data_IF_954210881604
#
_entry.id   IF_954210881604
#
_cell.length_a   1.000
_cell.length_b   1.000
_cell.length_c   1.000
_cell.angle_alpha   90.00
_cell.angle_beta   90.00
_cell.angle_gamma   90.00
#
_symmetry.space_group_name_H-M   'P 1'
#
loop_
_entity.id
_entity.type
_entity.pdbx_description
1 polymer ?
#
# COMPACT_ATOMS: atom_id res chain seq x y z
N UNK A 1 -17.22 -13.98 72.86
CA UNK A 1 -17.87 -12.72 72.79
C UNK A 1 -17.27 -11.85 71.22
N UNK A 2 -18.23 -11.97 70.43
CA UNK A 2 -19.49 -12.12 69.68
C UNK A 2 -20.03 -11.20 68.78
N UNK A 3 -20.09 -12.17 67.80
CA UNK A 3 -20.62 -11.15 66.33
C UNK A 3 -20.78 -9.95 65.63
N UNK A 4 -20.85 -9.60 64.35
CA UNK A 4 -21.37 -11.16 63.32
C UNK A 4 -20.75 -10.05 62.10
N UNK A 5 -20.45 -11.06 60.86
CA UNK A 5 -20.77 -9.99 59.22
C UNK A 5 -22.06 -9.82 58.91
N UNK A 6 -22.11 -9.21 57.97
CA UNK A 6 -23.40 -8.78 57.15
C UNK A 6 -22.66 -8.85 55.20
N UNK A 7 -23.48 -9.80 55.06
CA UNK A 7 -23.66 -10.25 53.37
C UNK A 7 -24.40 -9.60 52.90
N UNK A 8 -24.84 -9.49 51.31
CA UNK A 8 -26.21 -9.12 50.79
C UNK A 8 -25.70 -10.13 49.49
N UNK A 9 -25.70 -11.31 49.06
CA UNK A 9 -26.47 -12.27 47.98
C UNK A 9 -28.40 -12.01 47.59
N UNK A 10 -28.00 -12.43 46.49
CA UNK A 10 -28.55 -13.11 45.92
C UNK A 10 -29.54 -12.21 44.46
N UNK A 11 -29.51 -12.70 43.15
CA UNK A 11 -29.89 -14.12 42.29
C UNK A 11 -29.69 -13.86 40.73
N UNK A 12 -28.91 -15.12 40.50
CA UNK A 12 -28.28 -15.57 39.15
C UNK A 12 -29.43 -16.66 39.28
N UNK A 13 -30.12 -16.84 37.83
CA UNK A 13 -30.72 -17.75 37.16
C UNK A 13 -30.07 -17.99 35.53
N UNK A 14 -29.96 -18.27 34.62
CA UNK A 14 -29.24 -19.86 34.40
C UNK A 14 -30.72 -20.51 33.37
N UNK A 15 -30.18 -20.97 32.56
CA UNK A 15 -30.77 -21.85 31.28
C UNK A 15 -32.12 -21.48 30.33
N UNK A 16 -31.92 -21.68 28.80
CA UNK A 16 -31.53 -22.52 28.12
C UNK A 16 -31.81 -22.24 26.57
N UNK A 17 -30.56 -22.94 25.93
CA UNK A 17 -30.52 -23.05 24.72
C UNK A 17 -31.74 -23.97 23.93
N UNK A 18 -32.02 -23.11 22.62
CA UNK A 18 -32.61 -24.17 21.54
C UNK A 18 -32.59 -22.97 19.85
N UNK A 19 -32.36 -23.83 19.11
CA UNK A 19 -32.12 -23.12 17.35
C UNK A 19 -33.49 -22.36 17.15
N UNK A 20 -33.26 -21.10 16.32
CA UNK A 20 -33.74 -21.05 15.33
C UNK A 20 -33.31 -20.17 14.28
N UNK A 21 -32.99 -20.55 13.09
CA UNK A 21 -32.52 -19.35 11.96
C UNK A 21 -33.37 -18.62 11.35
N UNK A 22 -33.24 -17.03 11.39
CA UNK A 22 -33.24 -17.01 9.92
C UNK A 22 -33.03 -15.82 9.52
N UNK A 23 -33.06 -15.82 8.18
CA UNK A 23 -32.18 -14.83 7.34
C UNK A 23 -30.95 -13.86 7.31
N UNK A 24 -30.14 -14.38 6.15
CA UNK A 24 -29.18 -13.80 5.84
C UNK A 24 -30.24 -12.50 4.87
N UNK A 25 -30.14 -11.56 5.96
CA UNK A 25 -30.30 -9.70 4.89
C UNK A 25 -29.19 -9.34 4.40
N UNK A 26 -29.25 -9.32 3.29
CA UNK A 26 -28.04 -8.98 2.07
C UNK A 26 -28.15 -7.34 2.80
N UNK A 27 -27.39 -7.22 3.28
CA UNK A 27 -27.18 -5.69 3.38
C UNK A 27 -26.78 -4.92 2.84
N UNK A 28 -27.58 -4.29 1.62
CA UNK A 28 -27.60 -3.72 0.25
C UNK A 28 -25.95 -2.61 0.73
N UNK A 29 -24.63 -2.27 0.10
CA UNK A 29 -23.71 -1.54 0.14
C UNK A 29 -24.51 -0.03 1.01
N UNK A 30 -24.23 0.24 2.56
CA UNK A 30 -24.20 1.86 2.86
C UNK A 30 -22.99 2.35 2.13
N UNK A 31 -23.64 3.24 1.81
CA UNK A 31 -22.13 4.37 1.40
C UNK A 31 -22.08 5.11 2.81
N UNK A 32 -21.20 4.50 3.22
CA UNK A 32 -20.19 5.18 4.45
C UNK A 32 -19.56 6.37 4.30
N UNK A 33 -20.22 7.02 4.71
CA UNK A 33 -20.28 8.74 4.54
C UNK A 33 -18.75 8.80 5.18
N UNK A 34 -17.89 9.84 4.64
CA UNK A 34 -16.38 10.17 5.24
C UNK A 34 -15.68 9.68 6.26
N UNK A 35 -15.03 8.27 6.98
CA UNK A 35 -15.01 8.20 8.39
C UNK A 35 -13.67 9.18 8.59
N UNK A 36 -14.33 9.58 9.49
CA UNK A 36 -13.40 10.81 9.95
C UNK A 36 -12.26 10.38 10.77
N UNK A 37 -10.93 10.57 10.27
CA UNK A 37 -9.57 10.01 10.31
C UNK A 37 -9.11 10.62 11.33
N UNK A 38 -8.66 10.56 12.92
CA UNK A 38 -8.11 11.47 13.61
C UNK A 38 -6.91 11.64 13.49
N UNK A 39 -5.80 12.83 14.00
CA UNK A 39 -4.79 12.93 13.75
C UNK A 39 -3.77 12.49 13.77
N UNK A 40 -3.33 11.29 14.69
CA UNK A 40 -3.00 10.38 15.21
C UNK A 40 -3.50 9.45 14.95
N UNK A 41 -3.90 8.90 14.32
CA UNK A 41 -4.12 7.45 13.44
C UNK A 41 -3.39 7.38 12.29
N UNK A 42 -2.73 5.70 12.77
CA UNK A 42 -1.86 5.25 11.86
C UNK A 42 -2.27 4.98 10.21
N UNK A 43 -2.14 5.32 9.59
CA UNK A 43 -2.06 4.44 8.16
C UNK A 43 -1.28 4.05 7.35
N UNK A 44 -1.38 2.97 7.04
CA UNK A 44 -0.50 2.18 6.34
C UNK A 44 -0.09 2.40 4.81
N UNK A 45 1.63 2.95 5.11
CA UNK A 45 1.80 3.53 3.94
C UNK A 45 3.00 2.50 3.59
N UNK A 46 3.27 1.72 2.06
CA UNK A 46 3.79 0.59 1.52
C UNK A 46 5.23 1.71 0.52
N UNK A 47 6.08 1.34 0.76
CA UNK A 47 6.85 1.87 -0.05
C UNK A 47 7.34 1.31 -1.57
N UNK A 48 7.27 2.12 -2.36
CA UNK A 48 7.63 2.07 -4.03
C UNK A 48 9.13 2.06 -4.36
N UNK A 49 9.67 2.71 -3.62
CA UNK A 49 11.09 3.11 -4.00
C UNK A 49 12.36 2.06 -3.36
N UNK A 50 13.28 1.68 -4.36
CA UNK A 50 13.83 0.65 -4.46
C UNK A 50 15.10 0.78 -3.37
N UNK A 51 15.06 0.54 -2.16
CA UNK A 51 16.23 0.83 -0.86
C UNK A 51 15.52 1.23 0.11
N UNK A 52 16.08 1.69 1.08
CA UNK A 52 15.97 2.72 2.16
C UNK A 52 14.74 4.01 1.79
N UNK A 53 14.29 4.40 2.10
CA UNK A 53 13.57 5.11 2.22
C UNK A 53 12.87 5.77 3.27
N UNK A 54 13.21 7.00 3.71
CA UNK A 54 13.18 8.13 4.61
C UNK A 54 12.04 8.96 4.50
N UNK A 55 11.52 9.61 5.07
CA UNK A 55 10.12 10.36 5.17
C UNK A 55 9.87 11.64 6.76
N UNK A 56 10.21 12.49 7.08
CA UNK A 56 10.43 12.88 7.99
C UNK A 56 8.54 13.89 7.99
N UNK A 57 8.18 13.62 8.65
CA UNK A 57 6.86 13.77 9.11
C UNK A 57 7.03 15.13 9.51
N UNK A 58 5.98 15.88 8.06
CA UNK A 58 5.81 17.38 7.94
C UNK A 58 5.14 17.74 9.41
N UNK A 59 4.85 17.68 9.70
CA UNK A 59 4.15 18.06 11.08
C UNK A 59 4.41 17.57 12.25
N UNK A 60 4.35 16.51 12.15
CA UNK A 60 5.20 15.65 13.45
C UNK A 60 6.76 16.09 13.71
N UNK A 61 7.03 15.83 12.73
CA UNK A 61 8.70 15.77 12.83
C UNK A 61 8.94 14.61 13.15
N UNK A 62 8.59 13.51 13.08
CA UNK A 62 8.59 12.18 13.44
C UNK A 62 9.36 11.22 12.01
N UNK A 63 10.85 10.76 12.14
CA UNK A 63 11.18 9.80 11.24
C UNK A 63 10.53 8.90 10.92
N UNK A 64 9.74 9.13 9.55
CA UNK A 64 9.75 7.19 9.22
C UNK A 64 10.64 6.55 8.32
N UNK A 65 10.53 5.30 8.38
CA UNK A 65 11.80 4.69 7.35
C UNK A 65 11.18 3.81 6.90
N UNK A 66 11.42 2.95 5.99
CA UNK A 66 11.21 1.72 5.01
C UNK A 66 12.93 1.21 4.52
N UNK A 67 12.82 -0.40 4.98
CA UNK A 67 14.17 -0.95 4.79
C UNK A 67 14.12 -1.20 3.48
N UNK A 68 13.02 -1.45 2.92
CA UNK A 68 12.73 -1.88 1.43
C UNK A 68 11.92 -1.58 0.38
N UNK A 69 11.52 -1.88 -0.50
CA UNK A 69 10.83 -1.72 -1.62
C UNK A 69 9.63 -2.95 -0.98
N UNK A 70 8.71 -2.07 -1.21
CA UNK A 70 7.27 -3.27 -0.47
C UNK A 70 7.17 -3.29 0.51
N UNK A 71 7.87 -2.90 1.72
CA UNK A 71 8.17 -2.48 3.24
C UNK A 71 6.58 -1.81 3.89
N UNK A 72 5.96 -1.99 5.01
CA UNK A 72 5.18 -1.03 5.30
C UNK A 72 5.15 -0.55 6.20
N UNK A 73 4.78 1.08 6.26
CA UNK A 73 5.18 1.81 7.61
C UNK A 73 4.02 2.81 7.97
N UNK A 74 3.84 2.53 9.26
CA UNK A 74 2.40 3.27 9.36
C UNK A 74 2.91 5.02 10.10
N UNK A 75 2.05 6.00 9.26
CA UNK A 75 1.74 7.36 9.27
C UNK A 75 1.32 7.69 10.03
N UNK A 76 1.47 8.85 10.70
CA UNK A 76 0.22 9.47 10.89
C UNK A 76 -0.43 10.38 10.29
N UNK A 77 -1.86 10.10 10.08
CA UNK A 77 -2.77 11.01 8.86
C UNK A 77 -2.89 12.20 8.93
N UNK A 78 -2.16 13.18 10.02
CA UNK A 78 -2.11 14.66 10.29
C UNK A 78 -0.49 14.83 9.09
N UNK A 79 0.55 13.87 9.08
CA UNK A 79 1.85 14.06 8.12
C UNK A 79 1.26 13.44 7.32
N UNK A 80 0.33 13.02 6.92
CA UNK A 80 -0.39 12.43 5.45
C UNK A 80 -0.72 13.92 4.69
N UNK A 81 -2.00 14.21 5.62
CA UNK A 81 -2.42 15.71 5.05
C UNK A 81 -1.57 17.09 5.08
N UNK A 82 -0.55 17.01 5.72
CA UNK A 82 0.41 18.25 5.58
C UNK A 82 1.14 17.84 3.87
N UNK A 83 1.97 16.43 3.98
CA UNK A 83 2.70 15.91 2.33
C UNK A 83 1.23 16.75 1.67
N UNK A 84 0.33 16.33 1.42
CA UNK A 84 -0.53 16.08 0.35
C UNK A 84 -1.28 17.88 0.12
N UNK A 85 -1.35 19.19 1.65
CA UNK A 85 -1.55 20.35 1.36
C UNK A 85 -0.56 21.07 0.86
N UNK A 86 1.12 20.33 1.17
CA UNK A 86 2.51 20.64 0.43
C UNK A 86 2.92 20.45 -1.00
N UNK A 87 1.81 19.69 -1.41
CA UNK A 87 1.91 18.84 -2.71
C UNK A 87 3.32 18.30 -3.08
N UNK A 88 3.82 17.57 -2.04
CA UNK A 88 5.24 16.56 -1.49
C UNK A 88 5.06 15.45 -2.73
N UNK A 89 6.50 15.87 -3.66
CA UNK A 89 6.96 14.90 -4.33
C UNK A 89 6.64 13.09 -3.48
N UNK A 90 6.94 13.28 -2.81
CA UNK A 90 6.95 11.46 -2.07
C UNK A 90 4.93 11.65 -2.31
N UNK A 91 4.01 11.96 -2.66
CA UNK A 91 3.12 11.83 -2.82
C UNK A 91 2.37 11.79 -4.21
N UNK A 92 2.50 13.08 -4.59
CA UNK A 92 2.43 13.29 -6.54
C UNK A 92 3.14 12.46 -7.02
N UNK A 93 4.54 12.41 -6.46
CA UNK A 93 6.26 11.44 -7.52
C UNK A 93 5.64 10.26 -6.51
N UNK A 94 4.90 9.48 -6.51
CA UNK A 94 4.60 8.46 -5.27
C UNK A 94 6.00 7.78 -4.91
N UNK A 95 6.87 7.99 -3.68
CA UNK A 95 7.71 7.41 -3.13
C UNK A 95 7.66 6.07 -2.52
N UNK A 96 6.14 6.28 -1.78
CA UNK A 96 4.78 5.11 -1.36
C UNK A 96 3.88 5.85 -1.77
N UNK A 97 3.03 4.55 -1.54
CA UNK A 97 1.48 4.54 -1.64
C UNK A 97 0.74 4.20 -0.59
N UNK A 98 -0.25 4.93 -0.47
CA UNK A 98 -1.08 4.51 1.17
C UNK A 98 -1.86 3.81 0.36
N UNK A 99 -1.56 2.50 1.44
CA UNK A 99 -2.89 1.17 1.26
C UNK A 99 -4.24 1.65 1.81
N UNK A 100 -4.64 2.23 2.77
CA UNK A 100 -5.57 2.48 3.20
C UNK A 100 -7.07 3.20 2.29
N UNK A 101 -7.67 2.36 1.71
CA UNK A 101 -8.44 2.88 1.06
C UNK A 101 -9.83 3.95 1.30
N UNK A 102 -9.45 3.81 2.75
CA UNK A 102 -11.12 4.34 3.56
C UNK A 102 -9.97 5.89 3.54
N UNK A 103 -9.08 5.88 3.43
CA UNK A 103 -8.40 7.37 3.05
C UNK A 103 -8.50 8.13 2.01
N UNK A 104 -8.30 7.06 0.99
CA UNK A 104 -8.48 7.19 -0.69
C UNK A 104 -9.68 7.81 -0.88
N UNK A 105 -10.81 7.02 -0.42
CA UNK A 105 -12.59 7.61 -0.54
C UNK A 105 -12.99 8.85 -0.32
N UNK A 106 -11.87 9.45 0.66
CA UNK A 106 -12.26 11.08 1.10
C UNK A 106 -12.24 12.00 -0.16
N UNK A 107 -13.18 12.95 -0.26
CA UNK A 107 -13.08 13.62 -1.51
C UNK A 107 -11.89 14.24 -1.33
N UNK A 108 -10.93 14.92 -0.55
CA UNK A 108 -9.61 15.73 -0.56
C UNK A 108 -8.11 14.42 -1.36
N UNK A 109 -8.40 13.32 -1.29
CA UNK A 109 -7.60 12.61 -1.80
C UNK A 109 -8.08 11.85 -2.76
N UNK A 110 -9.15 12.02 -3.65
CA UNK A 110 -9.59 11.60 -4.59
C UNK A 110 -8.51 11.94 -5.82
N UNK A 111 -7.82 13.53 -5.83
CA UNK A 111 -6.61 13.62 -7.11
C UNK A 111 -5.34 12.52 -6.61
N UNK A 112 -5.21 11.98 -5.52
CA UNK A 112 -4.46 10.83 -5.10
C UNK A 112 -4.77 9.99 -5.67
N UNK A 113 -5.53 9.40 -4.81
CA UNK A 113 -6.38 8.46 -5.54
C UNK A 113 -6.45 7.86 -7.12
N UNK A 114 -6.79 8.94 -8.02
CA UNK A 114 -7.01 8.96 -9.38
C UNK A 114 -5.35 8.92 -9.83
N UNK A 115 -4.21 9.49 -9.37
CA UNK A 115 -2.55 9.67 -9.78
C UNK A 115 -2.97 7.69 -9.58
N UNK A 116 -3.07 7.21 -8.48
CA UNK A 116 -2.10 5.57 -8.15
C UNK A 116 -3.03 4.97 -8.78
N UNK A 117 -4.64 5.03 -9.73
CA UNK A 117 -5.43 4.77 -10.61
C UNK A 117 -4.38 4.75 -11.74
N UNK A 118 -4.21 5.75 -12.01
CA UNK A 118 -3.80 6.16 -13.21
C UNK A 118 -2.31 5.65 -13.65
N UNK A 119 -1.54 4.96 -12.14
CA UNK A 119 -0.25 4.71 -12.44
C UNK A 119 -0.20 2.83 -12.29
N UNK A 120 -1.83 2.35 -11.37
CA UNK A 120 -1.74 0.97 -11.52
C UNK A 120 -2.44 0.61 -12.59
N UNK A 121 -3.57 1.41 -13.06
CA UNK A 121 -4.16 1.15 -14.83
C UNK A 121 -3.32 1.30 -16.03
N UNK A 122 -1.98 2.08 -15.63
CA UNK A 122 -1.57 2.37 -17.32
C UNK A 122 0.00 1.04 -17.24
N UNK A 123 0.47 0.18 -15.93
CA UNK A 123 1.27 -0.87 -15.76
C UNK A 123 1.53 -1.69 -14.91
N UNK A 124 0.63 -2.83 -15.34
CA UNK A 124 0.90 -4.34 -14.73
C UNK A 124 1.98 -4.60 -15.17
N UNK A 125 2.97 -4.56 -14.41
CA UNK A 125 4.15 -5.26 -14.24
C UNK A 125 4.69 -6.42 -15.02
N UNK A 126 3.45 -7.44 -14.82
CA UNK A 126 3.37 -8.80 -15.21
C UNK A 126 2.67 -8.69 -16.94
N UNK A 127 1.80 -7.86 -17.39
CA UNK A 127 1.43 -7.54 -18.52
C UNK A 127 2.60 -7.19 -19.13
N UNK A 128 3.18 -6.12 -18.59
CA UNK A 128 4.70 -5.65 -19.20
C UNK A 128 5.31 -6.38 -19.42
N UNK A 129 6.06 -7.45 -18.37
CA UNK A 129 7.01 -8.57 -19.15
C UNK A 129 6.56 -9.83 -19.94
N UNK A 130 5.07 -9.71 -19.40
CA UNK A 130 4.62 -11.07 -20.82
C UNK A 130 4.39 -9.90 -22.35
N UNK A 131 4.35 -9.15 -22.52
CA UNK A 131 4.33 -7.58 -23.55
C UNK A 131 5.58 -8.52 -24.38
N UNK A 132 5.37 -8.68 -25.94
CA UNK A 132 6.35 -9.04 -26.90
C UNK A 132 7.53 -8.05 -26.89
N UNK A 133 8.91 -8.19 -27.61
CA UNK A 133 9.90 -7.05 -27.38
C UNK A 133 9.77 -5.90 -27.96
N UNK A 134 9.20 -6.00 -29.01
CA UNK A 134 8.80 -4.26 -29.90
C UNK A 134 7.95 -3.94 -29.17
N UNK A 135 6.67 -3.98 -28.14
CA UNK A 135 6.07 -3.35 -27.44
C UNK A 135 6.31 -2.85 -25.96
N UNK A 136 7.04 -4.38 -25.75
CA UNK A 136 8.15 -4.15 -24.14
C UNK A 136 8.93 -2.67 -24.19
N UNK A 137 9.40 -2.38 -25.45
CA UNK A 137 10.43 -1.49 -25.41
C UNK A 137 9.97 -0.43 -25.33
N UNK A 138 8.71 -0.01 -25.92
CA UNK A 138 7.85 1.46 -26.34
C UNK A 138 7.25 1.59 -24.93
N UNK A 139 6.75 0.71 -24.46
CA UNK A 139 5.83 1.38 -23.32
C UNK A 139 6.94 1.09 -21.91
N UNK A 140 7.72 0.56 -21.99
CA UNK A 140 8.91 0.70 -20.46
C UNK A 140 9.51 2.64 -20.97
N UNK A 141 9.69 2.68 -22.43
CA UNK A 141 10.42 3.87 -22.21
C UNK A 141 9.09 4.77 -22.27
N UNK A 142 8.17 5.24 -23.10
CA UNK A 142 6.66 5.97 -22.42
C UNK A 142 6.45 5.57 -21.02
N UNK A 143 6.75 4.77 -20.38
CA UNK A 143 6.65 4.81 -18.43
C UNK A 143 7.02 5.76 -17.33
N UNK A 144 6.28 5.98 -16.97
CA UNK A 144 7.14 7.28 -15.43
C UNK A 144 8.02 5.84 -14.89
N UNK A 145 9.02 7.17 -14.15
CA UNK A 145 10.15 6.58 -13.56
C UNK A 145 9.73 5.96 -12.54
N UNK A 146 8.45 5.68 -12.16
CA UNK A 146 7.76 4.74 -10.71
C UNK A 146 7.79 3.38 -11.46
N UNK A 147 7.02 3.34 -12.39
CA UNK A 147 7.12 2.24 -13.37
C UNK A 147 7.78 1.73 -13.50
N UNK A 148 9.11 2.57 -14.30
CA UNK A 148 10.85 1.49 -14.70
C UNK A 148 10.88 1.07 -13.66
N UNK A 149 10.60 1.77 -12.15
CA UNK A 149 11.55 1.39 -11.06
C UNK A 149 11.01 -0.51 -10.55
N UNK A 150 9.77 -0.30 -10.59
CA UNK A 150 9.00 -1.26 -10.24
C UNK A 150 9.26 -2.55 -11.20
N UNK A 151 9.42 -2.21 -12.31
CA UNK A 151 9.21 -3.34 -13.59
C UNK A 151 10.70 -3.64 -13.16
N UNK A 152 11.95 -2.79 -12.81
CA UNK A 152 13.73 -3.31 -12.59
C UNK A 152 13.59 -4.35 -11.26
N UNK A 153 12.67 -3.81 -10.26
CA UNK A 153 12.95 -4.38 -9.09
C UNK A 153 12.19 -6.13 -9.06
N UNK A 154 11.24 -6.11 -10.06
CA UNK A 154 10.23 -7.27 -10.52
C UNK A 154 11.58 -8.62 -11.04
N UNK A 155 12.13 -7.99 -11.80
CA UNK A 155 13.09 -8.78 -12.88
C UNK A 155 14.05 -8.88 -12.00
N UNK A 156 14.63 -7.88 -11.66
CA UNK A 156 15.87 -8.03 -10.48
C UNK A 156 15.23 -9.38 -9.76
N UNK A 157 14.33 -9.34 -9.34
CA UNK A 157 13.54 -10.44 -7.98
C UNK A 157 13.57 -12.34 -8.45
N UNK A 158 12.99 -12.05 -10.40
CA UNK A 158 12.22 -12.88 -10.76
C UNK A 158 14.23 -13.93 -11.69
N UNK A 159 15.12 -12.75 -11.52
CA UNK A 159 16.71 -12.86 -12.08
C UNK A 159 17.02 -13.82 -10.62
N UNK A 160 17.09 -13.24 -9.84
CA UNK A 160 17.48 -13.87 -8.40
C UNK A 160 16.69 -15.31 -8.21
N UNK A 161 15.37 -15.19 -8.78
CA UNK A 161 14.36 -16.55 -7.93
C UNK A 161 15.05 -17.70 -9.50
N UNK A 162 16.02 -17.31 -10.21
CA UNK A 162 16.02 -18.35 -11.88
C UNK A 162 14.35 -18.57 -12.52
N UNK A 163 13.76 -17.51 -12.35
CA UNK A 163 12.83 -17.95 -13.56
C UNK A 163 12.37 -16.77 -14.41
N UNK A 164 13.06 -15.73 -15.02
CA UNK A 164 12.75 -14.92 -15.71
C UNK A 164 14.20 -15.40 -16.85
N UNK A 165 13.30 -16.34 -18.05
CA UNK A 165 14.63 -16.50 -19.01
C UNK A 165 14.59 -15.32 -20.14
N UNK A 166 14.35 -13.86 -19.92
CA UNK A 166 14.21 -13.50 -21.37
C UNK A 166 15.25 -12.42 -21.54
N UNK A 167 16.77 -12.49 -21.89
CA UNK A 167 17.89 -12.01 -22.00
C UNK A 167 17.64 -10.69 -22.65
N UNK A 168 17.19 -10.41 -24.20
CA UNK A 168 16.77 -9.83 -24.87
C UNK A 168 15.57 -8.48 -24.07
N UNK A 169 14.71 -8.81 -23.00
CA UNK A 169 14.23 -7.97 -22.08
C UNK A 169 15.17 -7.43 -21.03
N UNK A 170 15.74 -8.39 -20.83
CA UNK A 170 16.78 -7.37 -19.24
C UNK A 170 17.34 -7.04 -20.35
N UNK A 171 18.22 -7.41 -21.93
CA UNK A 171 19.04 -5.91 -22.25
C UNK A 171 18.35 -4.64 -22.52
N UNK A 172 16.83 -4.37 -22.92
CA UNK A 172 15.88 -3.65 -23.28
C UNK A 172 16.11 -2.56 -21.80
N UNK A 173 15.80 -3.29 -20.42
CA UNK A 173 15.55 -2.83 -19.06
C UNK A 173 17.05 -2.03 -18.84
N UNK A 174 17.80 -2.55 -19.10
CA UNK A 174 18.91 -2.08 -19.12
C UNK A 174 19.73 -0.70 -19.60
N UNK A 175 18.76 -0.73 -20.99
CA UNK A 175 19.28 0.49 -21.89
C UNK A 175 18.57 1.77 -21.61
N UNK A 176 16.90 1.59 -21.04
CA UNK A 176 16.36 1.94 -20.90
C UNK A 176 16.27 2.75 -19.66
N UNK A 177 16.41 2.12 -18.65
CA UNK A 177 16.80 2.53 -17.15
C UNK A 177 17.76 2.59 -16.58
N UNK A 178 19.05 2.09 -17.27
CA UNK A 178 20.29 2.50 -16.64
C UNK A 178 20.92 1.33 -15.54
N UNK A 179 20.44 0.34 -16.12
CA UNK A 179 20.76 -0.68 -15.14
C UNK A 179 21.81 -1.81 -15.96
N UNK A 180 22.42 -2.38 -14.55
CA UNK A 180 23.34 -3.95 -15.15
C UNK A 180 22.76 -5.18 -14.68
N UNK A 181 21.48 -5.28 -15.08
CA UNK A 181 20.72 -6.43 -14.89
C UNK A 181 21.08 -7.98 -15.63
N UNK A 182 22.15 -7.56 -16.37
CA UNK A 182 22.57 -8.75 -17.40
C UNK A 182 23.44 -9.67 -16.59
N UNK A 183 24.49 -8.67 -15.65
CA UNK A 183 25.40 -9.46 -14.77
C UNK A 183 24.85 -10.13 -13.69
N UNK A 184 23.71 -10.04 -13.25
CA UNK A 184 23.13 -10.88 -12.27
C UNK A 184 22.59 -12.38 -12.52
N UNK A 185 22.20 -12.56 -14.10
CA UNK A 185 21.85 -13.48 -14.78
C UNK A 185 22.86 -14.20 -14.68
N UNK A 186 23.47 -15.51 -13.70
CA UNK A 186 24.15 -16.52 -13.87
C UNK A 186 23.89 -17.99 -14.62
#
# INVERSE_FOLDING_TARGET
>A
MAVAKKTTTTKVSMAKETVDEPVVEAKAPEVKGPKKFEKDELIPCRSVTPGMLLYNGQKSGIPYTWTSSGDVAYLEYQDLLAGMVMRSDYIYDPLFVIEDEEVLEDPKWIEVKKLYESMEDAFDVNEILSLPLNLFRKTLTDAPKGVRNAVKSAVATQIAKGTFDSFQKVKIIDEVCGTDLQITMK
#
